data_IF_192541607052
#
_entry.id   IF_192541607052
#
_cell.length_a   1.000
_cell.length_b   1.000
_cell.length_c   1.000
_cell.angle_alpha   90.00
_cell.angle_beta   90.00
_cell.angle_gamma   90.00
#
_symmetry.space_group_name_H-M   'P 1'
#
loop_
_entity.id
_entity.type
_entity.pdbx_description
1 polymer ?
#
# COMPACT_ATOMS: atom_id res chain seq x y z
N UNK A 1 -14.07 1.66 20.97
CA UNK A 1 -13.66 2.18 20.46
C UNK A 1 -13.50 1.82 20.20
N UNK A 2 -13.62 2.01 20.39
CA UNK A 2 -13.10 1.83 19.91
C UNK A 2 -12.36 2.07 19.79
N UNK A 3 -12.25 1.30 19.73
CA UNK A 3 -11.67 1.84 19.68
C UNK A 3 -11.00 1.87 19.44
N UNK A 4 -10.96 1.81 19.63
CA UNK A 4 -9.61 2.13 19.72
C UNK A 4 -9.33 1.55 19.49
N UNK A 5 -9.33 1.16 19.33
CA UNK A 5 -8.32 0.59 19.41
C UNK A 5 -8.24 0.39 17.87
N UNK A 6 -8.45 -0.01 17.20
CA UNK A 6 -8.58 -0.11 15.85
C UNK A 6 -7.91 1.76 15.55
N UNK A 7 -8.06 2.19 16.51
CA UNK A 7 -7.42 3.57 16.28
C UNK A 7 -6.01 3.70 15.93
N UNK A 8 -5.11 2.63 15.99
CA UNK A 8 -3.99 2.48 15.82
C UNK A 8 -3.54 1.86 14.27
N UNK A 9 -3.65 2.36 13.70
CA UNK A 9 -3.66 1.91 11.86
C UNK A 9 -1.88 2.21 11.75
N UNK A 10 -1.07 1.12 11.33
CA UNK A 10 0.13 1.14 10.88
C UNK A 10 0.23 2.06 9.94
N UNK A 11 -0.72 2.59 9.10
CA UNK A 11 -0.45 3.89 8.36
C UNK A 11 -1.71 4.80 8.46
N UNK A 12 -1.06 6.51 8.18
CA UNK A 12 -2.50 7.58 7.37
C UNK A 12 -2.59 7.12 6.63
N UNK A 13 -4.14 7.08 6.50
CA UNK A 13 -5.07 7.55 6.00
C UNK A 13 -5.64 8.73 5.38
N UNK A 14 -6.29 9.26 4.16
CA UNK A 14 -6.85 10.26 4.12
C UNK A 14 -7.73 9.79 2.75
N UNK A 15 -9.16 9.78 3.11
CA UNK A 15 -10.03 9.30 1.85
C UNK A 15 -10.99 10.19 1.44
N UNK A 16 -11.07 10.79 0.31
CA UNK A 16 -11.88 11.24 -0.54
C UNK A 16 -12.33 10.40 -1.86
N UNK A 17 -13.82 10.84 -1.63
CA UNK A 17 -14.42 10.06 -2.68
C UNK A 17 -14.35 8.37 -2.95
N UNK A 18 -13.89 8.25 -4.03
CA UNK A 18 -12.93 6.80 -4.26
C UNK A 18 -10.79 7.03 -4.56
N UNK A 19 -10.98 7.98 -3.99
CA UNK A 19 -9.29 7.98 -4.08
C UNK A 19 -9.21 8.43 -2.23
N UNK A 20 -8.16 7.18 -1.83
CA UNK A 20 -7.49 7.22 -0.53
C UNK A 20 -5.96 7.43 -0.82
N UNK A 21 -5.63 7.82 0.12
CA UNK A 21 -4.14 8.45 0.40
C UNK A 21 -3.55 7.41 1.61
N UNK A 22 -2.40 7.17 1.35
CA UNK A 22 -1.84 6.25 2.67
C UNK A 22 -0.56 6.67 2.88
N UNK A 23 0.15 6.57 4.02
CA UNK A 23 1.29 6.88 4.67
C UNK A 23 1.89 5.59 5.34
N UNK A 24 2.40 5.00 4.77
CA UNK A 24 3.37 3.96 5.57
C UNK A 24 4.97 4.54 6.44
N UNK A 25 5.17 4.47 7.34
CA UNK A 25 5.61 4.35 8.06
C UNK A 25 7.04 3.00 8.32
N UNK A 26 8.70 3.82 8.16
CA UNK A 26 9.15 2.54 7.86
C UNK A 26 9.23 1.80 8.69
N UNK A 27 8.87 2.13 9.96
CA UNK A 27 9.19 0.93 11.01
C UNK A 27 8.00 0.40 11.17
N UNK A 28 6.32 0.46 10.87
CA UNK A 28 5.84 -0.26 10.77
C UNK A 28 5.13 -1.41 10.29
N UNK A 29 4.83 -2.12 11.29
CA UNK A 29 4.10 -3.33 10.53
C UNK A 29 2.60 -3.70 10.42
N UNK A 30 2.21 -3.78 8.78
CA UNK A 30 1.45 -3.48 8.68
C UNK A 30 0.86 -5.23 7.49
N UNK A 31 -0.61 -5.40 7.84
CA UNK A 31 -1.31 -6.27 7.08
C UNK A 31 -0.26 -6.26 5.01
N UNK A 32 -0.36 -4.87 4.77
CA UNK A 32 -0.29 -4.88 3.95
C UNK A 32 1.78 -5.20 3.28
N UNK A 33 2.30 -5.87 4.04
CA UNK A 33 3.33 -6.39 4.19
C UNK A 33 3.72 -7.84 3.92
N UNK A 34 2.02 -8.26 4.28
CA UNK A 34 2.10 -9.72 3.75
C UNK A 34 1.37 -10.43 2.90
N UNK A 35 1.16 -11.28 2.34
CA UNK A 35 0.59 -11.57 1.27
C UNK A 35 -0.97 -11.58 1.18
N UNK A 36 -1.77 -10.81 0.46
CA UNK A 36 -3.46 -10.39 0.68
C UNK A 36 -3.99 -10.18 -0.90
N UNK A 37 -5.14 -10.16 -0.89
CA UNK A 37 -5.64 -9.78 -1.64
C UNK A 37 -7.24 -9.16 -1.76
N UNK A 38 -7.20 -7.81 -2.49
CA UNK A 38 -8.77 -7.00 -2.40
C UNK A 38 -9.30 -7.60 -3.11
N UNK A 39 -10.59 -6.86 -2.51
CA UNK A 39 -11.78 -7.39 -3.29
C UNK A 39 -12.32 -6.79 -4.19
N UNK A 40 -11.87 -5.37 -4.88
CA UNK A 40 -12.19 -4.21 -5.89
C UNK A 40 -10.37 -3.92 -6.80
N UNK A 41 -10.72 -3.95 -7.87
CA UNK A 41 -9.71 -3.31 -8.87
C UNK A 41 -9.06 -2.10 -7.93
N UNK A 42 -7.83 -2.25 -7.97
CA UNK A 42 -7.34 -1.09 -7.59
C UNK A 42 -5.42 -0.59 -8.28
N UNK A 43 -5.76 1.17 -8.08
CA UNK A 43 -4.81 1.72 -9.46
C UNK A 43 -4.35 2.76 -8.07
N UNK A 44 -3.07 2.14 -7.98
CA UNK A 44 -1.70 2.49 -6.84
C UNK A 44 -1.20 3.64 -7.51
N UNK A 45 -1.28 5.06 -7.19
CA UNK A 45 -0.07 6.03 -7.98
C UNK A 45 1.05 6.19 -6.14
N UNK A 46 2.31 5.57 -6.75
CA UNK A 46 3.51 6.07 -5.96
C UNK A 46 3.90 7.76 -5.64
N UNK A 47 3.70 8.42 -4.49
CA UNK A 47 4.26 9.93 -4.77
C UNK A 47 5.35 10.04 -4.22
N UNK A 48 5.81 8.75 -3.08
CA UNK A 48 7.23 8.67 -2.61
C UNK A 48 7.29 7.82 -1.83
N UNK A 49 9.00 7.18 -2.27
CA UNK A 49 9.53 5.70 -1.87
C UNK A 49 10.43 5.83 -2.07
N UNK A 50 11.16 5.32 -0.34
CA UNK A 50 12.93 4.95 -1.08
C UNK A 50 13.03 3.34 -0.72
N UNK A 51 13.27 2.54 -1.76
CA UNK A 51 13.59 1.24 -1.70
C UNK A 51 12.53 0.73 -1.01
N UNK A 52 11.04 1.15 -1.20
CA UNK A 52 9.94 0.26 -0.61
C UNK A 52 9.62 -0.42 -2.34
N UNK A 53 9.71 -2.09 -2.34
CA UNK A 53 8.99 -3.04 -3.39
C UNK A 53 7.57 -3.08 -3.15
N UNK A 54 7.54 -3.60 -4.35
CA UNK A 54 5.80 -4.20 -4.81
C UNK A 54 5.98 -5.62 -5.56
N UNK A 55 4.82 -6.77 -5.02
CA UNK A 55 5.23 -8.13 -5.51
C UNK A 55 3.92 -8.70 -5.82
N UNK A 56 3.68 -8.93 -7.02
CA UNK A 56 2.27 -9.74 -7.34
C UNK A 56 2.75 -11.16 -7.31
N UNK A 57 1.50 -11.72 -6.61
CA UNK A 57 1.72 -13.66 -7.17
C UNK A 57 2.09 -14.22 -8.93
N UNK A 58 3.11 -14.80 -8.42
CA UNK A 58 3.79 -15.41 -8.94
C UNK A 58 4.84 -14.34 -9.91
N UNK A 59 5.26 -12.90 -9.68
CA UNK A 59 5.90 -11.95 -10.48
C UNK A 59 7.09 -11.88 -9.32
N UNK A 60 8.21 -11.31 -9.90
CA UNK A 60 9.45 -11.19 -9.08
C UNK A 60 9.32 -9.63 -8.31
N UNK A 61 9.53 -9.27 -6.63
CA UNK A 61 9.47 -7.54 -6.83
C UNK A 61 9.67 -6.78 -7.48
N UNK A 62 9.18 -6.12 -7.57
CA UNK A 62 9.69 -4.47 -8.37
C UNK A 62 9.79 -3.27 -7.66
N UNK A 63 10.68 -2.53 -7.74
CA UNK A 63 10.60 -1.56 -7.06
C UNK A 63 10.13 -0.24 -7.36
N UNK A 64 9.52 0.32 -6.22
CA UNK A 64 8.56 1.25 -6.32
C UNK A 64 9.67 2.85 -6.75
N UNK A 65 8.69 3.54 -7.68
CA UNK A 65 9.36 4.99 -7.65
C UNK A 65 8.34 6.15 -7.47
N UNK A 66 8.46 7.31 -7.12
CA UNK A 66 7.47 8.26 -7.42
C UNK A 66 7.73 8.31 -9.15
N UNK A 67 6.03 8.68 -8.74
CA UNK A 67 5.40 8.34 -10.47
C UNK A 67 4.85 7.36 -10.49
N UNK A 68 5.19 5.96 -10.27
CA UNK A 68 4.60 5.12 -11.15
C UNK A 68 3.62 4.39 -10.62
N UNK A 69 2.72 4.14 -11.56
CA UNK A 69 1.29 4.04 -11.49
C UNK A 69 1.33 2.49 -11.47
N UNK A 70 0.77 1.37 -10.63
CA UNK A 70 0.57 0.01 -10.52
C UNK A 70 -1.16 -0.97 -10.63
N UNK A 71 -1.81 -1.23 -11.53
CA UNK A 71 -2.51 -1.89 -11.12
C UNK A 71 -3.46 -3.31 -10.69
N UNK A 72 -4.12 -3.21 -9.72
CA UNK A 72 -4.36 -4.47 -8.82
C UNK A 72 -5.55 -5.29 -9.32
N UNK A 73 -5.63 -6.00 -10.26
CA UNK A 73 -6.84 -6.87 -10.37
C UNK A 73 -7.33 -7.00 -8.65
N UNK A 74 -8.87 -7.11 -8.70
CA UNK A 74 -9.33 -8.03 -7.49
C UNK A 74 -9.31 -9.08 -7.55
N UNK A 75 -8.98 -9.71 -6.15
CA UNK A 75 -8.79 -11.05 -6.27
C UNK A 75 -6.94 -11.37 -6.42
N UNK A 76 -5.94 -10.53 -6.57
CA UNK A 76 -4.60 -10.74 -7.26
C UNK A 76 -4.23 -10.77 -5.72
N UNK A 77 -2.99 -11.51 -5.02
CA UNK A 77 -2.85 -11.94 -4.36
C UNK A 77 -1.18 -10.90 -4.48
N UNK A 78 -0.82 -10.37 -3.23
CA UNK A 78 0.02 -8.86 -3.85
C UNK A 78 0.45 -8.69 -1.96
N UNK A 79 2.31 -7.98 -2.05
CA UNK A 79 2.30 -7.84 -0.80
C UNK A 79 3.44 -6.39 -1.19
N UNK A 80 3.42 -5.63 0.05
CA UNK A 80 4.64 -4.34 -0.30
C UNK A 80 5.74 -5.22 0.64
N UNK A 81 7.41 -4.61 0.34
CA UNK A 81 8.39 -4.92 0.66
C UNK A 81 8.90 -3.83 1.35
N UNK A 82 9.33 -3.73 2.65
CA UNK A 82 9.72 -2.55 3.08
C UNK A 82 10.85 -1.77 2.77
N UNK A 83 11.16 -0.60 2.67
CA UNK A 83 12.07 -0.05 2.05
C UNK A 83 12.80 1.19 3.53
N UNK A 84 13.09 2.18 2.97
CA UNK A 84 13.47 3.00 3.76
C UNK A 84 12.76 4.19 4.08
N UNK A 85 12.71 5.02 4.80
CA UNK A 85 11.81 5.96 5.12
C UNK A 85 10.66 5.77 4.74
N UNK A 86 9.27 6.55 4.58
CA UNK A 86 8.41 6.60 4.66
C UNK A 86 7.84 6.00 3.12
N UNK A 87 6.26 5.51 2.51
CA UNK A 87 5.94 5.44 1.66
C UNK A 87 4.68 5.82 1.47
N UNK A 88 4.31 7.00 0.43
CA UNK A 88 3.24 7.47 0.43
C UNK A 88 2.29 7.15 -1.13
N UNK A 89 1.42 6.90 -1.44
CA UNK A 89 0.77 6.17 -2.21
C UNK A 89 -0.97 6.54 -2.02
N UNK A 90 -1.21 6.37 -3.19
CA UNK A 90 -2.70 6.98 -3.78
C UNK A 90 -3.26 5.78 -4.24
N UNK A 91 -4.33 5.65 -3.54
CA UNK A 91 -5.10 4.45 -4.20
C UNK A 91 -6.88 4.34 -5.21
N UNK A 92 -6.87 4.53 -5.81
CA UNK A 92 -8.17 4.28 -6.20
C UNK A 92 -9.12 3.27 -6.80
N UNK A 93 -10.22 3.13 -6.32
CA UNK A 93 -10.72 2.01 -6.50
C UNK A 93 -12.22 2.52 -7.51
#
# INVERSE_FOLDING_TARGET
VEDSGGNMKPYKENKKGNLTERVFKENTDTHELVWHRDRLDREVTVLESDGWMFQMDNELPIVLKEGDVIEIPKNTYHRILRGNGNLKITIKE
#
